data_IF_556033664966
#
_entry.id   IF_556033664966
#
_cell.length_a   1.000
_cell.length_b   1.000
_cell.length_c   1.000
_cell.angle_alpha   90.00
_cell.angle_beta   90.00
_cell.angle_gamma   90.00
#
_symmetry.space_group_name_H-M   'P 1'
#
loop_
_entity.id
_entity.type
_entity.pdbx_description
1 polymer ?
#
# COMPACT_ATOMS: atom_id res chain seq x y z
N UNK A 1 19.33 -8.20 -5.75
CA UNK A 1 18.32 -9.13 -5.40
C UNK A 1 17.15 -8.40 -4.83
N UNK A 2 16.07 -10.04 -4.85
CA UNK A 2 14.51 -9.43 -4.23
C UNK A 2 14.46 -9.57 -2.49
N UNK A 3 14.81 -8.54 -1.16
CA UNK A 3 14.46 -9.16 0.19
C UNK A 3 13.46 -10.03 0.33
N UNK A 4 14.07 -10.93 1.01
CA UNK A 4 12.45 -11.83 1.92
C UNK A 4 11.63 -10.87 2.82
N UNK A 5 10.39 -11.38 2.51
CA UNK A 5 9.11 -10.64 3.83
C UNK A 5 9.58 -10.25 4.68
N UNK A 6 10.74 -11.55 5.96
CA UNK A 6 11.14 -11.64 6.75
C UNK A 6 11.99 -10.32 7.23
N UNK A 7 13.41 -10.26 5.87
CA UNK A 7 14.05 -8.96 5.97
C UNK A 7 13.44 -7.78 5.99
N UNK A 8 12.50 -7.40 4.82
CA UNK A 8 11.35 -6.45 4.56
C UNK A 8 11.10 -5.81 6.17
N UNK A 9 10.17 -6.99 6.58
CA UNK A 9 9.87 -6.85 8.58
C UNK A 9 10.95 -6.41 9.12
N UNK A 10 12.18 -6.76 9.35
CA UNK A 10 13.18 -6.04 10.09
C UNK A 10 13.36 -5.12 9.90
N UNK A 11 13.58 -4.80 8.72
CA UNK A 11 13.97 -3.33 8.10
C UNK A 11 13.07 -1.90 8.21
N UNK A 12 11.92 -2.22 8.18
CA UNK A 12 10.46 -1.48 8.09
C UNK A 12 9.55 -1.62 8.98
N UNK A 13 9.75 -2.21 9.87
CA UNK A 13 8.73 -2.11 10.87
C UNK A 13 9.06 -1.38 12.00
N UNK A 14 10.31 -1.03 12.62
CA UNK A 14 10.42 0.72 13.33
C UNK A 14 9.92 1.75 12.67
N UNK A 15 9.63 2.05 11.28
CA UNK A 15 9.18 2.90 10.92
C UNK A 15 7.47 2.79 10.76
N UNK A 16 7.26 1.60 10.85
CA UNK A 16 5.67 1.21 10.74
C UNK A 16 4.94 1.67 12.21
N UNK A 17 5.67 1.10 13.07
CA UNK A 17 5.68 1.44 14.22
C UNK A 17 5.03 2.96 14.94
N UNK A 18 6.25 3.81 14.22
CA UNK A 18 6.68 5.27 14.02
C UNK A 18 5.04 5.90 13.79
N UNK A 19 5.16 5.72 12.12
CA UNK A 19 3.85 6.34 11.65
C UNK A 19 2.05 5.73 12.18
N UNK A 20 2.46 4.33 12.73
CA UNK A 20 1.14 4.13 13.28
C UNK A 20 1.10 4.96 14.73
N UNK A 21 1.87 4.78 15.59
CA UNK A 21 1.94 5.89 16.63
C UNK A 21 1.22 7.43 16.73
N UNK A 22 2.11 7.74 15.11
CA UNK A 22 1.47 9.00 15.11
C UNK A 22 0.13 9.44 14.86
N UNK A 23 -0.76 8.06 14.26
CA UNK A 23 -1.90 8.20 13.45
C UNK A 23 -3.40 7.81 13.96
N UNK A 24 -2.33 6.73 15.09
CA UNK A 24 -3.06 5.73 15.48
C UNK A 24 -4.64 5.52 14.94
N UNK A 25 -4.09 5.02 13.54
CA UNK A 25 -5.07 4.38 12.47
C UNK A 25 -3.96 2.45 12.39
N UNK A 26 -4.98 1.67 11.96
CA UNK A 26 -3.97 0.69 11.91
C UNK A 26 -3.48 0.89 10.48
N UNK A 27 -2.08 0.14 10.40
CA UNK A 27 -1.09 0.24 8.90
C UNK A 27 -0.60 -0.94 8.66
N UNK A 28 -0.53 -1.18 7.71
CA UNK A 28 0.10 -2.00 6.97
C UNK A 28 0.92 -2.47 5.98
N UNK A 29 1.88 -2.87 5.37
CA UNK A 29 3.22 -3.52 4.74
C UNK A 29 2.40 -4.32 3.50
N UNK A 30 2.11 -4.03 2.40
CA UNK A 30 2.04 -5.18 1.40
C UNK A 30 3.23 -5.81 0.12
N UNK A 31 2.77 -6.70 -0.25
CA UNK A 31 3.72 -7.23 -1.50
C UNK A 31 2.61 -7.29 -2.54
N UNK A 32 3.46 -7.14 -4.10
CA UNK A 32 2.16 -7.75 -5.08
C UNK A 32 2.69 -8.96 -5.34
N UNK A 33 1.38 -9.68 -5.63
CA UNK A 33 1.85 -11.32 -5.86
C UNK A 33 0.46 -11.67 -7.10
N UNK A 34 1.11 -11.67 -8.46
CA UNK A 34 0.39 -11.46 -9.62
C UNK A 34 -0.36 -10.10 -9.58
N UNK A 35 -1.53 -10.55 -9.77
CA UNK A 35 -2.81 -9.17 -9.61
C UNK A 35 -3.39 -9.00 -8.29
N UNK A 36 -2.91 -9.63 -7.55
CA UNK A 36 -3.12 -9.54 -5.84
C UNK A 36 -2.27 -8.89 -4.99
N UNK A 37 -2.74 -8.52 -3.54
CA UNK A 37 -1.92 -8.18 -2.67
C UNK A 37 -1.76 -8.58 -1.18
N UNK A 38 -0.82 -9.15 -1.22
CA UNK A 38 -0.38 -9.70 0.69
C UNK A 38 0.12 -9.04 1.38
N UNK A 39 -0.47 -8.76 2.30
CA UNK A 39 -0.38 -8.16 4.10
C UNK A 39 0.91 -9.09 4.47
N UNK A 40 2.29 -8.43 4.74
CA UNK A 40 3.22 -8.89 5.19
C UNK A 40 3.48 -8.58 6.84
N UNK A 41 3.22 -7.14 6.66
CA UNK A 41 3.56 -6.97 8.56
C UNK A 41 1.96 -5.74 8.43
N UNK A 42 1.99 -5.49 10.19
CA UNK A 42 0.58 -4.78 10.44
C UNK A 42 0.58 -4.39 11.74
N UNK A 43 0.05 -3.23 11.92
CA UNK A 43 0.21 -2.86 13.26
C UNK A 43 -1.39 -2.67 13.69
N UNK A 44 -1.99 -2.77 14.47
CA UNK A 44 -4.03 -2.40 14.65
C UNK A 44 -3.53 -1.07 15.60
N UNK A 45 -4.85 -0.03 15.49
CA UNK A 45 -5.24 0.95 16.09
C UNK A 45 -5.32 0.28 17.17
N UNK A 46 -5.23 1.57 18.68
CA UNK A 46 -5.57 0.99 19.57
C UNK A 46 -6.98 1.17 19.76
N UNK A 47 -7.63 1.92 18.93
CA UNK A 47 -9.09 2.79 18.84
C UNK A 47 -10.05 1.47 19.22
N UNK A 48 -11.03 1.75 20.16
CA UNK A 48 -12.40 0.54 20.25
C UNK A 48 -12.60 0.32 18.57
N UNK A 49 -13.36 1.10 17.89
CA UNK A 49 -13.52 1.18 16.29
C UNK A 49 -12.10 1.05 15.55
N UNK A 50 -11.78 0.07 14.96
CA UNK A 50 -10.21 0.01 14.16
C UNK A 50 -10.61 -1.22 12.93
N UNK A 51 -9.81 -1.12 12.04
CA UNK A 51 -9.47 -1.89 11.11
C UNK A 51 -8.51 -2.94 11.59
N UNK A 52 -9.02 -4.79 11.55
CA UNK A 52 -8.20 -5.24 11.51
C UNK A 52 -6.83 -5.36 10.63
N UNK A 53 -6.04 -5.91 10.74
CA UNK A 53 -4.65 -6.05 10.16
C UNK A 53 -4.93 -7.88 9.88
N UNK A 54 -5.06 -7.91 8.97
CA UNK A 54 -5.62 -9.66 8.25
C UNK A 54 -4.07 -9.84 7.49
N UNK A 55 -3.62 -10.67 8.08
CA UNK A 55 -2.24 -11.41 7.54
C UNK A 55 -2.11 -11.80 6.12
N UNK A 56 -3.34 -12.50 6.14
CA UNK A 56 -3.62 -14.02 5.24
C UNK A 56 -4.24 -13.37 4.10
N UNK A 57 -5.07 -12.06 4.08
CA UNK A 57 -5.78 -12.03 2.91
C UNK A 57 -4.99 -11.60 1.70
N UNK A 58 -5.30 -11.89 0.73
CA UNK A 58 -4.87 -11.66 -0.79
C UNK A 58 -6.27 -11.11 -1.34
N UNK A 59 -6.04 -9.91 -1.46
CA UNK A 59 -6.74 -8.72 -1.72
C UNK A 59 -6.50 -8.28 -3.51
N UNK A 60 -7.33 -8.33 -4.11
CA UNK A 60 -7.40 -7.56 -5.60
C UNK A 60 -6.50 -6.33 -5.61
N UNK A 61 -5.21 -6.50 -6.21
CA UNK A 61 -4.42 -5.20 -6.22
C UNK A 61 -5.32 -3.90 -6.60
N UNK A 62 -6.43 -4.06 -7.10
CA UNK A 62 -7.07 -2.86 -7.76
C UNK A 62 -8.19 -1.93 -7.22
N UNK A 63 -8.47 -3.37 -5.88
CA UNK A 63 -9.45 -2.90 -5.00
C UNK A 63 -8.95 -2.06 -3.92
N UNK A 64 -7.22 -2.40 -3.06
CA UNK A 64 -6.65 -1.99 -1.98
C UNK A 64 -5.93 -0.63 -2.13
N UNK A 65 -6.29 0.56 -1.31
CA UNK A 65 -5.21 1.72 -1.55
C UNK A 65 -3.94 1.34 -1.52
N UNK A 66 -2.84 -0.08 -1.04
CA UNK A 66 -1.67 -0.64 -1.11
C UNK A 66 -1.69 -0.90 -2.65
N UNK A 67 -2.37 -1.53 -2.77
CA UNK A 67 -2.00 -2.11 -4.02
C UNK A 67 -1.92 -1.39 -5.36
N UNK A 68 -2.81 -0.31 -5.49
CA UNK A 68 -3.03 0.89 -6.54
C UNK A 68 -2.07 1.23 -6.33
N UNK A 69 -1.21 1.74 -4.77
CA UNK A 69 -0.02 2.35 -4.98
C UNK A 69 1.21 1.99 -5.87
N UNK A 70 0.97 0.36 -5.29
CA UNK A 70 2.23 -0.61 -6.41
C UNK A 70 2.00 -0.68 -7.60
N UNK A 71 0.32 -0.73 -7.92
CA UNK A 71 -0.18 -1.03 -9.46
C UNK A 71 0.53 0.72 -10.41
N UNK A 72 0.52 1.65 -9.42
CA UNK A 72 0.59 3.15 -9.77
C UNK A 72 1.92 3.22 -10.16
N UNK A 73 3.21 2.25 -9.77
CA UNK A 73 4.52 1.97 -10.12
C UNK A 73 5.10 1.39 -11.15
N UNK A 74 3.59 1.05 -11.64
CA UNK A 74 3.90 -0.32 -13.08
C UNK A 74 3.70 1.14 -14.31
N UNK A 75 4.06 0.63 -15.34
CA UNK A 75 3.56 0.98 -16.94
C UNK A 75 1.99 0.67 -16.98
N UNK A 76 1.27 1.02 -18.13
CA UNK A 76 0.19 0.78 -18.17
C UNK A 76 -0.12 -0.37 -19.07
N UNK A 77 1.13 -0.55 -19.63
CA UNK A 77 1.46 -1.82 -20.66
C UNK A 77 1.77 -3.37 -19.55
N UNK A 78 2.42 -3.13 -18.46
CA UNK A 78 2.56 -4.02 -17.38
C UNK A 78 1.46 -4.40 -16.72
N UNK A 79 0.04 -3.02 -16.23
CA UNK A 79 -0.97 -3.16 -15.61
C UNK A 79 -2.27 -4.23 -16.58
N UNK A 80 -1.92 -3.73 -17.97
CA UNK A 80 -2.91 -4.25 -19.21
C UNK A 80 -2.48 -6.00 -19.27
N UNK A 81 -1.25 -6.07 -19.09
CA UNK A 81 -0.34 -7.99 -19.46
C UNK A 81 -0.76 -8.36 -18.19
N UNK A 82 -0.51 -7.94 -16.73
CA UNK A 82 -0.89 -8.87 -15.86
C UNK A 82 -2.30 -9.38 -15.78
N UNK A 83 -3.88 -8.38 -15.83
CA UNK A 83 -4.53 -8.35 -16.57
C UNK A 83 -5.88 -8.92 -17.35
N UNK A 84 -4.91 -9.55 -18.57
CA UNK A 84 -4.86 -10.19 -19.64
C UNK A 84 -6.25 -10.94 -19.76
N UNK A 85 -6.50 -11.56 -18.46
CA UNK A 85 -7.76 -12.17 -18.09
C UNK A 85 -9.03 -11.27 -17.71
N UNK A 86 -9.08 -9.90 -18.07
CA UNK A 86 -9.59 -9.06 -17.12
C UNK A 86 -9.66 -8.60 -15.49
N UNK A 87 -10.18 -7.80 -15.21
CA UNK A 87 -10.41 -7.77 -14.01
C UNK A 87 -10.87 -8.33 -12.27
N UNK A 88 -10.22 -8.90 -11.43
CA UNK A 88 -11.13 -10.15 -11.18
C UNK A 88 -12.37 -9.64 -10.59
N UNK A 89 -13.37 -10.30 -10.09
CA UNK A 89 -14.71 -9.97 -9.82
C UNK A 89 -14.71 -9.92 -8.25
N UNK A 90 -15.29 -8.84 -7.74
CA UNK A 90 -15.16 -8.27 -6.04
C UNK A 90 -17.14 -7.77 -6.01
N UNK A 91 -16.89 -7.62 -4.85
CA UNK A 91 -18.38 -7.26 -4.26
C UNK A 91 -18.49 -5.57 -4.28
N UNK A 92 -17.60 -4.89 -4.89
CA UNK A 92 -17.95 -3.66 -5.04
C UNK A 92 -17.96 -3.08 -6.58
N UNK A 93 -18.61 -2.28 -7.05
CA UNK A 93 -18.63 -2.11 -8.27
C UNK A 93 -17.43 -0.65 -8.73
N UNK A 94 -17.16 0.02 -8.15
CA UNK A 94 -16.55 1.02 -8.15
C UNK A 94 -15.38 1.28 -9.79
N UNK A 95 -14.68 0.03 -9.46
CA UNK A 95 -13.74 0.14 -11.07
C UNK A 95 -14.23 -1.14 -11.65
N UNK A 96 -14.53 -1.05 -12.69
CA UNK A 96 -15.47 -1.90 -13.34
C UNK A 96 -14.81 -2.38 -14.69
N UNK A 97 -13.38 -1.33 -14.96
CA UNK A 97 -12.96 -1.90 -15.77
C UNK A 97 -11.32 -1.32 -16.64
N UNK A 98 -10.39 -2.04 -16.82
CA UNK A 98 -9.14 -1.40 -16.85
C UNK A 98 -8.82 0.04 -17.72
N UNK A 99 -9.84 0.26 -17.97
CA UNK A 99 -9.71 1.67 -18.74
C UNK A 99 -9.63 2.61 -17.65
N UNK A 100 -10.83 2.13 -16.97
CA UNK A 100 -10.90 2.66 -15.51
C UNK A 100 -10.13 2.83 -14.99
N UNK A 101 -9.47 1.49 -14.43
CA UNK A 101 -8.43 1.43 -13.65
C UNK A 101 -7.03 1.88 -13.92
N UNK A 102 -6.62 2.26 -14.92
CA UNK A 102 -5.58 3.30 -15.58
C UNK A 102 -5.56 4.72 -15.04
N UNK A 103 -7.10 5.21 -15.53
CA UNK A 103 -7.04 6.74 -15.35
C UNK A 103 -7.11 6.70 -13.72
N UNK A 104 -7.52 5.87 -12.78
CA UNK A 104 -7.37 6.08 -10.87
C UNK A 104 -5.56 5.93 -11.27
N UNK A 105 -4.65 5.11 -11.76
CA UNK A 105 -3.63 5.08 -11.55
C UNK A 105 -3.10 6.40 -12.29
N UNK A 106 -3.28 6.93 -13.21
CA UNK A 106 -2.77 8.62 -13.14
C UNK A 106 -2.93 9.24 -12.28
N UNK A 107 -4.14 9.34 -11.63
CA UNK A 107 -4.42 10.24 -10.84
C UNK A 107 -3.29 9.74 -9.30
N UNK A 108 -3.52 8.45 -9.05
CA UNK A 108 -2.33 8.12 -8.12
C UNK A 108 -0.66 8.49 -8.41
N UNK A 109 -0.30 8.89 -9.30
CA UNK A 109 0.96 8.85 -9.74
C UNK A 109 0.88 10.04 -9.77
N UNK A 110 0.03 11.23 -9.96
CA UNK A 110 0.00 12.96 -9.57
C UNK A 110 -0.05 13.06 -8.71
N UNK A 111 -0.70 12.49 -7.76
CA UNK A 111 -0.88 12.75 -5.77
C UNK A 111 0.05 12.03 -5.41
N UNK A 112 1.03 11.20 -5.85
CA UNK A 112 1.57 10.53 -4.80
C UNK A 112 0.92 9.36 -4.19
N UNK A 113 0.00 9.37 -3.44
CA UNK A 113 -0.81 8.12 -2.93
C UNK A 113 -1.60 7.80 -3.76
N UNK A 114 -2.39 6.77 -3.21
CA UNK A 114 -3.80 5.96 -3.61
C UNK A 114 -4.75 6.07 -2.28
N UNK A 115 -6.33 5.88 -2.36
CA UNK A 115 -7.14 6.12 -2.10
C UNK A 115 -7.85 4.84 -2.25
N UNK A 116 -8.29 4.21 -0.71
CA UNK A 116 -9.81 3.32 -1.19
C UNK A 116 -10.62 3.53 -0.42
N UNK A 117 -11.95 3.62 -0.87
CA UNK A 117 -13.17 4.22 -0.37
C UNK A 117 -14.10 3.37 -0.47
N UNK A 118 -14.12 2.64 0.61
CA UNK A 118 -14.78 1.47 0.63
C UNK A 118 -14.86 0.47 -0.63
N UNK A 119 -13.96 0.10 -1.26
CA UNK A 119 -13.67 -0.70 -2.11
C UNK A 119 -13.47 -2.09 -2.10
N UNK A 120 -12.38 -2.30 -1.25
CA UNK A 120 -11.64 -3.68 -0.98
C UNK A 120 -13.22 -3.88 0.21
N UNK A 121 -14.12 -2.91 1.23
CA UNK A 121 -14.60 -3.96 2.08
C UNK A 121 -15.07 -2.63 2.65
N UNK A 122 -17.14 -2.85 2.70
CA UNK A 122 -17.78 -2.09 2.96
C UNK A 122 -17.16 -1.33 4.77
N UNK A 123 -17.62 0.34 4.93
CA UNK A 123 -16.91 0.65 6.00
C UNK A 123 -15.87 1.01 6.27
N UNK A 124 -14.73 0.49 5.53
CA UNK A 124 -13.26 0.67 5.41
C UNK A 124 -12.80 1.21 4.03
N UNK A 125 -12.01 2.59 5.14
CA UNK A 125 -11.52 3.58 4.00
C UNK A 125 -9.83 3.60 3.99
N UNK A 126 -9.15 3.95 3.29
CA UNK A 126 -7.90 4.19 3.59
C UNK A 126 -6.66 4.65 2.57
N UNK A 127 -5.79 4.95 2.86
CA UNK A 127 -4.58 5.77 1.94
C UNK A 127 -3.59 4.81 2.03
N UNK A 128 -3.04 4.31 0.62
CA UNK A 128 -1.67 3.61 0.38
C UNK A 128 -0.84 4.51 -0.75
N UNK A 129 0.74 4.39 -0.13
CA UNK A 129 1.61 4.86 -1.25
C UNK A 129 2.70 3.77 -1.20
N UNK A 130 3.65 3.90 -2.28
CA UNK A 130 4.36 2.79 -2.88
C UNK A 130 5.87 3.35 -2.09
N UNK A 131 6.64 2.23 -2.06
CA UNK A 131 8.13 2.20 -0.99
C UNK A 131 8.78 1.63 -2.06
N UNK A 132 9.71 2.52 -2.57
CA UNK A 132 10.77 1.85 -3.63
C UNK A 132 12.21 1.47 -2.95
N UNK A 133 12.99 0.68 -3.08
CA UNK A 133 14.40 0.65 -2.92
C UNK A 133 15.05 1.28 -3.88
N UNK A 134 16.50 2.18 -3.90
CA UNK A 134 16.54 3.29 -4.73
C UNK A 134 16.98 2.79 -6.05
N UNK A 135 17.83 1.38 -6.12
CA UNK A 135 17.93 0.39 -7.12
C UNK A 135 16.74 -0.02 -7.70
N UNK A 136 15.11 0.18 -7.49
CA UNK A 136 14.18 -0.04 -7.85
C UNK A 136 14.12 -1.66 -7.81
N UNK A 137 14.47 -2.60 -7.30
CA UNK A 137 15.03 -4.03 -6.70
C UNK A 137 13.31 -4.06 -5.60
N UNK A 138 13.16 -3.13 -5.02
CA UNK A 138 11.99 -3.79 -3.98
C UNK A 138 11.04 -2.77 -4.42
N UNK A 139 9.80 -3.11 -4.46
CA UNK A 139 8.62 -2.37 -4.27
C UNK A 139 7.74 -3.05 -2.90
N UNK A 140 7.36 -2.01 -2.37
CA UNK A 140 6.45 -2.50 -1.31
C UNK A 140 5.12 -1.38 -1.21
N UNK A 141 4.08 -1.16 -0.51
CA UNK A 141 2.91 -0.88 -0.36
C UNK A 141 3.21 -0.32 1.33
N UNK A 142 3.09 0.68 1.71
CA UNK A 142 2.54 1.10 2.77
C UNK A 142 0.78 2.02 2.85
N UNK A 143 0.36 1.54 3.53
CA UNK A 143 -1.08 2.24 3.87
C UNK A 143 -1.56 2.27 5.15
N UNK A 144 -2.71 2.99 5.36
CA UNK A 144 -3.67 3.29 6.79
C UNK A 144 -4.88 2.70 6.02
N UNK A 145 -5.47 2.10 7.26
CA UNK A 145 -6.47 1.68 6.69
C UNK A 145 -7.99 2.50 8.14
N UNK A 146 -8.85 2.90 7.87
CA UNK A 146 -9.92 3.62 8.56
C UNK A 146 -10.89 3.74 8.78
N UNK A 147 -11.71 3.02 9.83
CA UNK A 147 -12.89 3.36 9.88
C UNK A 147 -14.03 4.37 8.42
N UNK A 148 -14.86 4.24 7.74
CA UNK A 148 -15.19 5.61 7.00
C UNK A 148 -15.86 6.43 7.50
N UNK A 149 -16.86 6.16 9.04
CA UNK A 149 -16.79 7.11 9.43
C UNK A 149 -16.23 8.22 10.47
N UNK A 150 -14.54 8.07 10.15
CA UNK A 150 -13.67 9.26 10.37
C UNK A 150 -12.55 9.50 9.10
N UNK A 151 -12.79 8.90 8.06
CA UNK A 151 -12.28 9.44 7.06
C UNK A 151 -12.53 10.33 6.31
N UNK A 152 -12.41 11.34 6.86
CA UNK A 152 -12.93 12.83 6.55
C UNK A 152 -11.96 13.41 5.52
N UNK A 153 -12.30 14.73 4.36
CA UNK A 153 -10.91 15.07 3.83
C UNK A 153 -9.57 15.39 4.26
N UNK A 154 -10.21 16.23 5.67
CA UNK A 154 -8.57 16.45 6.15
C UNK A 154 -8.21 15.28 6.69
N UNK A 155 -8.25 14.67 7.16
CA UNK A 155 -8.02 13.23 8.14
C UNK A 155 -7.35 12.78 6.71
N UNK A 156 -7.81 12.25 5.59
CA UNK A 156 -7.61 11.80 4.33
C UNK A 156 -5.69 12.25 4.39
N UNK A 157 -5.98 13.84 4.29
CA UNK A 157 -4.88 14.32 3.54
C UNK A 157 -3.65 14.08 4.88
N UNK A 158 -3.86 14.27 5.80
CA UNK A 158 -3.21 14.21 7.22
C UNK A 158 -2.14 12.98 7.14
N UNK A 159 -3.11 11.56 6.68
CA UNK A 159 -2.30 10.09 6.59
C UNK A 159 -2.06 10.53 5.41
N UNK A 160 -1.59 11.04 4.23
CA UNK A 160 -1.39 10.84 3.08
C UNK A 160 0.13 11.51 3.24
N UNK A 161 -0.03 12.93 3.90
CA UNK A 161 0.90 13.49 3.90
C UNK A 161 2.14 12.01 5.19
N UNK A 162 1.71 12.11 6.22
CA UNK A 162 2.12 10.94 7.31
C UNK A 162 2.93 9.88 6.49
N UNK A 163 2.12 9.09 5.19
CA UNK A 163 2.79 7.66 4.58
C UNK A 163 3.67 8.23 3.78
N UNK A 164 3.73 9.27 2.68
CA UNK A 164 4.57 9.73 2.31
C UNK A 164 5.70 10.32 2.85
N UNK A 165 6.20 11.09 4.04
CA UNK A 165 7.10 10.81 4.62
C UNK A 165 7.56 9.77 4.98
N UNK A 166 7.38 8.70 6.00
CA UNK A 166 7.34 7.29 6.15
C UNK A 166 8.04 6.61 5.17
N UNK A 167 7.09 6.53 4.03
CA UNK A 167 7.63 5.80 3.17
C UNK A 167 9.19 6.35 2.27
N UNK A 168 9.19 8.08 2.01
CA UNK A 168 10.90 8.19 1.81
C UNK A 168 11.75 7.87 3.29
N UNK A 169 10.99 7.62 4.25
CA UNK A 169 11.71 7.02 5.45
C UNK A 169 12.41 5.34 5.42
N UNK A 170 11.09 4.52 5.11
CA UNK A 170 11.79 3.24 4.44
C UNK A 170 12.28 3.09 3.80
N UNK A 171 12.22 3.91 2.23
CA UNK A 171 13.15 3.85 0.91
C UNK A 171 14.89 4.25 1.33
N UNK A 172 15.14 5.16 2.43
CA UNK A 172 16.72 5.45 2.87
C UNK A 172 16.89 4.43 3.18
N UNK A 173 16.27 3.59 4.25
CA UNK A 173 16.71 2.12 5.18
C UNK A 173 16.85 0.98 4.23
N UNK A 174 16.10 1.01 3.13
CA UNK A 174 16.51 -0.36 2.10
C UNK A 174 17.65 0.14 1.35
N UNK A 175 17.89 1.22 1.05
CA UNK A 175 19.06 1.74 0.46
C UNK A 175 20.67 1.64 0.98
N UNK A 176 20.35 1.30 2.90
CA UNK A 176 21.18 1.71 3.22
C UNK A 176 21.89 -0.09 3.82
N UNK A 177 20.66 -0.73 3.20
CA UNK A 177 21.06 -2.46 3.52
C UNK A 177 21.69 -3.02 2.17
N UNK A 178 21.32 -2.43 0.98
CA UNK A 178 21.85 -2.83 -0.31
C UNK A 178 23.75 -2.62 0.03
N UNK A 179 23.59 -1.46 0.84
CA UNK A 179 25.29 -0.55 0.99
C UNK A 179 26.03 -1.96 1.75
N UNK A 180 25.31 -2.42 2.93
CA UNK A 180 25.92 -3.41 4.15
C UNK A 180 26.18 -4.72 3.67
N UNK A 181 25.80 -5.22 2.43
CA UNK A 181 25.65 -6.96 1.51
C UNK A 181 27.21 -6.57 0.83
N UNK A 182 27.24 -5.38 0.19
CA UNK A 182 28.29 -5.44 -0.58
C UNK A 182 29.91 -5.25 -0.20
N UNK A 183 29.84 -4.51 1.14
CA UNK A 183 31.06 -3.92 1.86
C UNK A 183 31.32 -5.68 2.97
N UNK A 184 30.80 -6.55 2.76
CA UNK A 184 30.86 -7.23 3.89
C UNK A 184 31.44 -8.83 2.78
#
# INVERSE_FOLDING_TARGET
TLLSPRTLRRLLRPQLAAVQSLLNETVNLWILEGIYVRNFDGIESTRELAVRVNAYDRIPAYRSAGGKALLASLTNREVEQMHAQGLPKWHSERVTSIAALKRHLHTVRQHGYATNLEEASLGVCGVGVAVHSPDGSTLVALSSGVPSTRFSPARRKEIAEALIESASTMSARLAGHDRSEIDG
#
